data_IF_730357906122
#
_entry.id   IF_730357906122
#
_cell.length_a   1.000
_cell.length_b   1.000
_cell.length_c   1.000
_cell.angle_alpha   90.00
_cell.angle_beta   90.00
_cell.angle_gamma   90.00
#
_symmetry.space_group_name_H-M   'P 1'
#
loop_
_entity.id
_entity.type
_entity.pdbx_description
1 polymer ?
#
# COMPACT_ATOMS: atom_id res chain seq x y z
N UNK A 1 29.53 55.39 -52.57
CA UNK A 1 28.04 55.58 -51.96
C UNK A 1 28.20 54.99 -50.83
N UNK A 2 28.16 55.43 -49.42
CA UNK A 2 28.04 56.09 -48.51
C UNK A 2 26.87 55.31 -48.05
N UNK A 3 27.62 54.43 -46.87
CA UNK A 3 27.49 55.01 -45.22
C UNK A 3 26.26 54.98 -44.38
N UNK A 4 26.08 54.65 -43.19
CA UNK A 4 26.76 54.93 -41.71
C UNK A 4 26.53 53.38 -40.97
N UNK A 5 26.76 52.83 -40.12
CA UNK A 5 27.42 53.02 -38.36
C UNK A 5 26.36 53.09 -37.14
N UNK A 6 26.62 51.88 -36.74
CA UNK A 6 26.48 52.03 -34.86
C UNK A 6 26.10 51.21 -34.69
N UNK A 7 26.56 50.11 -33.25
CA UNK A 7 27.21 50.55 -32.77
C UNK A 7 27.55 48.91 -31.65
N UNK A 8 28.83 48.62 -31.67
CA UNK A 8 29.15 47.75 -30.36
C UNK A 8 29.16 48.30 -28.77
N UNK A 9 28.18 47.32 -27.77
CA UNK A 9 28.65 47.57 -26.91
C UNK A 9 29.25 46.14 -25.58
N UNK A 10 30.14 46.15 -25.66
CA UNK A 10 30.76 44.82 -24.48
C UNK A 10 31.08 45.53 -23.20
N UNK A 11 30.90 43.94 -22.62
CA UNK A 11 31.47 44.27 -20.55
C UNK A 11 31.37 45.14 -19.82
N UNK A 12 31.15 44.60 -18.49
CA UNK A 12 32.52 44.13 -17.73
C UNK A 12 31.85 42.95 -16.59
N UNK A 13 32.72 41.99 -16.30
CA UNK A 13 32.05 41.17 -15.01
C UNK A 13 33.56 41.62 -14.05
N UNK A 14 33.52 40.96 -12.74
CA UNK A 14 33.19 41.52 -11.19
C UNK A 14 34.19 41.93 -10.46
N UNK A 15 34.41 42.39 -9.47
CA UNK A 15 35.15 41.60 -8.02
C UNK A 15 34.59 41.71 -6.98
N UNK A 16 34.62 41.93 -5.58
CA UNK A 16 34.86 40.01 -4.87
C UNK A 16 34.36 40.61 -3.57
N UNK A 17 33.74 39.36 -2.59
CA UNK A 17 33.54 38.97 -1.17
C UNK A 17 34.25 39.92 -0.23
N UNK A 18 33.84 40.05 0.69
CA UNK A 18 34.97 40.22 1.98
C UNK A 18 34.05 39.26 3.41
N UNK A 19 34.67 38.69 3.87
CA UNK A 19 34.98 38.00 5.35
C UNK A 19 35.27 39.00 6.44
N UNK A 20 34.94 38.36 7.28
CA UNK A 20 35.06 38.88 9.30
C UNK A 20 34.47 39.89 9.73
N UNK A 21 33.91 39.93 11.14
CA UNK A 21 34.23 38.71 12.14
C UNK A 21 33.72 39.36 13.31
N UNK A 22 33.23 38.41 14.33
CA UNK A 22 32.99 38.39 15.37
C UNK A 22 33.07 39.69 16.19
N UNK A 23 31.79 40.04 17.53
CA UNK A 23 32.24 40.59 18.34
C UNK A 23 31.41 40.14 19.91
N UNK A 24 31.59 39.54 20.21
CA UNK A 24 31.67 39.20 22.03
C UNK A 24 30.49 39.72 22.53
N UNK A 25 29.43 38.73 23.44
CA UNK A 25 29.48 39.04 24.72
C UNK A 25 29.00 40.21 25.61
N UNK A 26 27.76 40.44 26.43
CA UNK A 26 28.18 40.76 28.10
C UNK A 26 26.58 40.30 28.58
N UNK A 27 26.43 39.88 29.02
CA UNK A 27 25.68 40.43 30.61
C UNK A 27 24.65 40.69 30.87
N UNK A 28 23.37 40.47 31.35
CA UNK A 28 22.54 40.28 32.49
C UNK A 28 22.88 41.07 33.45
N UNK A 29 21.94 42.11 34.23
CA UNK A 29 20.94 41.41 35.33
C UNK A 29 19.27 42.18 35.36
N UNK A 30 18.66 41.23 35.85
CA UNK A 30 17.25 41.46 36.91
C UNK A 30 16.91 42.44 37.57
N UNK A 31 15.74 43.03 37.59
CA UNK A 31 15.13 43.03 38.78
C UNK A 31 13.85 42.88 39.12
N UNK A 32 13.27 42.33 40.09
CA UNK A 32 12.36 41.45 41.04
C UNK A 32 11.10 42.61 41.40
N UNK A 33 9.94 42.16 41.04
CA UNK A 33 9.45 42.74 42.08
C UNK A 33 7.69 42.35 42.37
N UNK A 34 8.19 41.62 44.07
CA UNK A 34 7.19 41.00 44.14
C UNK A 34 5.72 41.90 44.88
N UNK A 35 4.16 41.61 45.21
CA UNK A 35 3.12 41.65 45.98
C UNK A 35 2.31 40.79 45.62
N UNK A 36 1.89 40.25 47.06
CA UNK A 36 0.50 39.74 47.49
C UNK A 36 -1.00 39.98 47.25
N UNK A 37 -2.01 39.16 46.86
CA UNK A 37 -2.99 39.14 47.38
C UNK A 37 -3.94 38.11 47.11
N UNK A 38 -5.14 37.67 48.38
CA UNK A 38 -5.40 36.34 48.37
C UNK A 38 -6.76 36.19 47.65
N UNK A 39 -7.16 35.39 47.27
CA UNK A 39 -8.70 35.04 46.72
C UNK A 39 -8.59 33.35 45.63
N UNK A 40 -10.11 33.23 45.89
CA UNK A 40 -10.18 32.04 45.76
C UNK A 40 -11.31 31.50 44.15
N UNK A 41 -10.75 30.31 43.78
CA UNK A 41 -11.64 29.17 42.89
C UNK A 41 -10.89 28.94 42.13
N UNK A 42 -11.03 27.61 41.62
CA UNK A 42 -10.47 26.58 40.51
C UNK A 42 -10.68 26.64 39.16
N UNK A 43 -10.21 27.42 38.56
CA UNK A 43 -10.55 26.63 36.94
C UNK A 43 -9.03 27.01 35.97
N UNK A 44 -8.55 26.20 35.01
CA UNK A 44 -7.88 26.32 34.16
C UNK A 44 -6.03 25.61 34.85
N UNK A 45 -5.60 24.71 35.11
CA UNK A 45 -3.90 24.75 34.67
C UNK A 45 -3.57 24.86 33.21
N UNK A 46 -3.35 26.02 32.43
CA UNK A 46 -2.36 26.02 31.45
C UNK A 46 -1.43 24.98 31.81
N UNK A 47 -1.39 24.16 31.06
CA UNK A 47 -0.49 23.31 30.89
C UNK A 47 0.13 23.36 29.43
N UNK A 48 1.62 24.18 29.42
CA UNK A 48 2.32 24.29 28.50
C UNK A 48 3.06 22.52 27.82
N UNK A 49 3.09 22.82 26.74
CA UNK A 49 3.23 21.45 25.96
C UNK A 49 4.30 20.43 26.12
N UNK A 50 3.49 19.27 27.25
CA UNK A 50 4.01 17.95 26.89
C UNK A 50 4.64 17.31 25.32
N UNK A 51 5.70 17.35 25.29
CA UNK A 51 6.25 17.03 24.17
C UNK A 51 5.24 15.19 23.79
N UNK A 52 4.81 15.09 22.77
CA UNK A 52 4.00 13.94 22.53
C UNK A 52 5.46 13.04 21.70
N UNK A 53 5.64 12.38 22.71
CA UNK A 53 6.31 10.68 21.97
C UNK A 53 5.56 10.89 21.10
N UNK A 54 6.83 9.88 19.86
CA UNK A 54 6.25 9.50 18.58
C UNK A 54 5.49 8.20 18.92
N UNK A 55 3.93 7.97 19.31
CA UNK A 55 3.21 7.14 18.70
C UNK A 55 3.44 6.58 17.60
N UNK A 56 3.99 5.74 17.67
CA UNK A 56 3.03 4.48 16.15
C UNK A 56 2.03 4.42 15.87
N UNK A 57 1.79 5.59 14.55
CA UNK A 57 0.91 6.18 13.80
C UNK A 57 0.49 5.03 13.34
N UNK A 58 -0.10 3.08 13.70
CA UNK A 58 -0.79 2.11 13.85
C UNK A 58 -1.66 2.62 12.73
N UNK A 59 -1.53 2.53 11.04
CA UNK A 59 -3.13 2.55 10.77
C UNK A 59 -3.49 0.79 10.36
N UNK A 60 -4.92 0.65 10.95
CA UNK A 60 -5.16 -0.53 11.22
C UNK A 60 -5.04 -1.35 9.91
N UNK A 61 -4.14 -2.44 9.91
CA UNK A 61 -3.45 -3.23 9.01
C UNK A 61 -5.04 -3.92 8.63
N UNK A 62 -4.95 -3.78 6.92
CA UNK A 62 -5.79 -4.78 6.60
C UNK A 62 -5.69 -6.18 6.25
N UNK A 63 -6.42 -6.96 5.75
CA UNK A 63 -6.41 -8.63 5.28
C UNK A 63 -5.54 -8.49 4.04
N UNK A 64 -5.31 -7.72 3.85
CA UNK A 64 -4.23 -7.13 2.10
C UNK A 64 -2.94 -6.33 3.10
N UNK A 65 -2.83 -5.99 4.00
CA UNK A 65 -1.13 -6.01 4.53
C UNK A 65 -0.96 -7.39 5.19
N UNK A 66 -0.79 -8.09 4.38
CA UNK A 66 -0.10 -9.40 4.79
C UNK A 66 1.16 -9.26 4.92
N UNK A 67 1.42 -8.78 5.74
CA UNK A 67 3.20 -9.27 6.40
C UNK A 67 4.23 -10.18 5.26
N UNK A 68 2.79 -11.28 4.99
CA UNK A 68 3.39 -12.31 4.75
C UNK A 68 2.92 -13.17 2.96
N UNK A 69 3.47 -13.59 1.84
CA UNK A 69 3.20 -13.78 0.57
C UNK A 69 2.85 -14.95 0.81
N UNK A 70 1.60 -15.53 0.04
CA UNK A 70 1.63 -17.09 0.11
C UNK A 70 2.50 -17.90 -0.03
N UNK A 71 3.48 -17.72 -0.76
CA UNK A 71 4.85 -18.59 -0.94
C UNK A 71 5.37 -18.52 0.41
N UNK A 72 4.99 -17.61 1.46
CA UNK A 72 5.96 -17.44 2.37
C UNK A 72 5.04 -18.12 3.77
N UNK A 73 3.96 -18.08 3.52
CA UNK A 73 2.97 -18.72 4.81
C UNK A 73 3.61 -19.89 5.46
N UNK A 74 4.79 -20.85 4.99
CA UNK A 74 5.20 -21.36 5.44
C UNK A 74 6.22 -21.29 6.70
N UNK A 75 6.52 -19.80 7.18
CA UNK A 75 6.71 -18.87 7.88
C UNK A 75 5.65 -19.15 9.28
N UNK A 76 4.74 -18.86 8.79
CA UNK A 76 3.67 -18.77 10.18
C UNK A 76 3.35 -20.51 10.70
N UNK A 77 3.47 -21.06 10.01
CA UNK A 77 3.34 -22.75 10.11
C UNK A 77 4.23 -23.29 10.85
N UNK A 78 5.52 -22.54 10.28
CA UNK A 78 6.75 -23.02 11.40
C UNK A 78 6.30 -22.65 12.75
N UNK A 79 6.17 -20.64 13.16
CA UNK A 79 6.12 -20.62 14.30
C UNK A 79 4.86 -21.15 15.18
N UNK A 80 4.27 -21.43 14.15
CA UNK A 80 2.46 -22.07 14.62
C UNK A 80 2.83 -23.51 15.78
N UNK A 81 3.81 -24.37 14.90
CA UNK A 81 3.76 -25.58 15.10
C UNK A 81 4.85 -26.68 14.93
N UNK A 82 5.37 -26.09 14.85
CA UNK A 82 7.10 -26.52 15.81
C UNK A 82 7.22 -26.33 16.74
N UNK A 83 7.96 -28.14 17.64
CA UNK A 83 7.78 -28.08 19.36
C UNK A 83 9.00 -26.97 19.72
N UNK A 84 8.76 -26.54 20.91
CA UNK A 84 9.89 -25.97 21.24
C UNK A 84 11.45 -26.55 21.15
N UNK A 85 11.14 -27.52 21.50
CA UNK A 85 13.11 -28.37 20.69
C UNK A 85 13.20 -27.89 19.63
N UNK A 86 12.39 -27.97 18.07
CA UNK A 86 12.93 -27.47 17.24
C UNK A 86 13.36 -25.97 17.16
N UNK A 87 12.20 -25.35 17.58
CA UNK A 87 12.42 -23.94 17.55
C UNK A 87 13.97 -23.77 18.17
N UNK A 88 14.31 -24.25 19.35
CA UNK A 88 15.80 -24.17 20.36
C UNK A 88 16.45 -24.55 19.61
N UNK A 89 16.72 -25.27 18.27
CA UNK A 89 17.81 -25.46 17.06
C UNK A 89 18.09 -24.68 16.99
N UNK A 90 17.03 -23.62 16.28
CA UNK A 90 17.53 -22.30 15.56
C UNK A 90 17.43 -21.14 16.37
N UNK A 91 16.94 -21.18 17.61
CA UNK A 91 16.15 -19.45 18.29
C UNK A 91 17.06 -19.96 19.87
N UNK A 92 17.61 -18.88 20.48
CA UNK A 92 17.99 -19.04 22.27
C UNK A 92 16.03 -19.62 22.76
N UNK A 93 16.71 -20.82 23.43
CA UNK A 93 15.59 -21.27 24.49
C UNK A 93 14.07 -20.39 25.30
N UNK A 94 14.89 -18.78 25.25
CA UNK A 94 13.78 -18.53 26.30
C UNK A 94 12.90 -17.71 24.72
N UNK A 95 13.24 -17.27 23.68
CA UNK A 95 12.96 -16.87 22.50
C UNK A 95 11.95 -17.61 22.62
N UNK A 96 12.28 -19.32 21.80
CA UNK A 96 11.34 -20.17 21.28
C UNK A 96 10.30 -20.74 22.68
N UNK A 97 10.59 -20.61 24.03
CA UNK A 97 9.49 -20.52 24.69
C UNK A 97 8.54 -19.58 24.77
N UNK A 98 9.07 -18.33 24.67
CA UNK A 98 8.07 -17.20 24.36
C UNK A 98 7.33 -17.06 23.33
N UNK A 99 7.74 -17.36 22.13
CA UNK A 99 6.75 -17.94 20.99
C UNK A 99 5.90 -19.41 21.12
N UNK A 100 6.49 -20.32 22.08
CA UNK A 100 5.26 -21.46 21.71
C UNK A 100 4.48 -21.17 23.22
N UNK A 101 4.36 -19.94 24.45
CA UNK A 101 3.64 -19.82 25.39
C UNK A 101 3.23 -19.21 24.56
N UNK A 102 3.28 -17.52 23.74
CA UNK A 102 1.98 -16.80 23.10
C UNK A 102 1.30 -17.93 21.84
N UNK A 103 1.79 -18.52 21.42
CA UNK A 103 1.18 -18.99 20.00
C UNK A 103 -0.31 -20.28 21.14
N UNK A 104 0.38 -20.44 22.47
CA UNK A 104 -0.61 -21.38 23.10
C UNK A 104 -1.75 -20.46 23.68
N UNK A 105 -2.04 -18.97 23.59
CA UNK A 105 -3.32 -18.21 24.07
C UNK A 105 -3.54 -18.27 22.36
N UNK A 106 -3.04 -17.75 21.31
CA UNK A 106 -3.87 -17.74 20.04
C UNK A 106 -2.46 -17.73 19.28
N UNK A 107 -2.92 -18.76 17.81
CA UNK A 107 -1.95 -18.91 16.55
C UNK A 107 -1.33 -17.49 15.89
N UNK A 108 -0.31 -17.42 15.80
CA UNK A 108 0.41 -16.15 14.90
C UNK A 108 -0.50 -15.81 13.39
N UNK A 109 -1.25 -14.95 13.33
CA UNK A 109 -1.55 -14.09 12.00
C UNK A 109 -0.85 -13.74 10.95
N UNK A 110 0.54 -13.09 11.68
CA UNK A 110 0.98 -12.16 10.59
C UNK A 110 2.67 -12.11 12.06
N UNK A 111 3.80 -11.71 10.46
CA UNK A 111 4.72 -11.38 11.19
C UNK A 111 5.03 -10.18 12.44
N UNK A 112 4.42 -9.37 11.93
CA UNK A 112 4.35 -8.60 13.11
C UNK A 112 3.54 -9.07 14.49
N UNK A 113 2.63 -9.74 14.42
CA UNK A 113 2.42 -10.59 15.63
C UNK A 113 3.85 -11.38 16.03
N UNK A 114 4.85 -11.99 15.18
CA UNK A 114 6.02 -12.83 15.82
C UNK A 114 7.04 -11.83 16.02
N UNK A 115 7.07 -10.84 15.48
CA UNK A 115 8.29 -9.94 15.96
C UNK A 115 7.98 -8.80 17.07
N UNK A 116 6.41 -8.89 17.70
CA UNK A 116 5.87 -8.79 19.06
C UNK A 116 6.51 -9.20 20.19
N UNK A 117 6.80 -10.72 19.84
CA UNK A 117 7.13 -11.39 20.68
C UNK A 117 8.40 -11.12 21.56
N UNK A 118 8.47 -10.95 22.80
CA UNK A 118 9.54 -10.50 23.55
C UNK A 118 10.81 -11.58 23.30
N UNK A 119 11.55 -10.94 22.77
CA UNK A 119 13.30 -11.21 22.21
C UNK A 119 13.04 -11.76 20.83
N UNK A 120 12.08 -11.37 19.78
CA UNK A 120 12.05 -11.67 18.56
C UNK A 120 12.13 -10.14 17.82
N UNK A 121 13.50 -10.36 17.33
CA UNK A 121 14.21 -8.81 16.57
C UNK A 121 14.41 -9.32 15.13
N UNK A 122 14.61 -8.08 14.65
CA UNK A 122 14.79 -8.83 12.79
C UNK A 122 16.11 -9.65 12.97
N UNK A 123 16.90 -9.62 13.84
CA UNK A 123 18.26 -11.31 13.83
C UNK A 123 16.89 -12.55 13.90
N UNK A 124 16.66 -12.54 14.96
CA UNK A 124 15.56 -13.85 15.02
C UNK A 124 14.58 -14.55 13.82
N UNK A 125 14.05 -13.07 13.41
CA UNK A 125 13.31 -13.56 12.03
C UNK A 125 13.86 -14.04 10.87
N UNK A 126 15.05 -13.49 10.72
CA UNK A 126 16.02 -13.83 9.94
C UNK A 126 16.24 -15.86 10.42
N UNK A 127 16.69 -15.83 11.48
CA UNK A 127 16.88 -17.40 12.43
C UNK A 127 15.51 -18.20 12.18
N UNK A 128 14.47 -17.42 12.03
CA UNK A 128 12.95 -18.05 12.38
C UNK A 128 12.93 -18.84 10.62
N UNK A 129 12.85 -17.61 9.54
CA UNK A 129 13.19 -18.21 8.32
C UNK A 129 14.12 -19.27 7.73
N UNK A 130 15.41 -18.99 8.57
CA UNK A 130 16.36 -20.22 8.22
C UNK A 130 16.08 -21.54 8.64
N UNK A 131 15.37 -21.36 9.88
CA UNK A 131 14.87 -23.08 9.90
C UNK A 131 13.45 -23.48 9.29
N UNK A 132 12.42 -22.24 9.10
CA UNK A 132 11.15 -22.88 8.13
C UNK A 132 11.69 -23.23 7.33
N UNK A 133 12.87 -23.01 6.17
CA UNK A 133 13.77 -23.14 5.08
C UNK A 133 14.50 -24.23 5.41
N UNK A 134 15.17 -24.73 6.21
CA UNK A 134 16.28 -26.05 6.17
C UNK A 134 14.70 -27.46 6.84
N UNK A 135 14.07 -26.95 7.53
CA UNK A 135 12.84 -28.13 7.57
C UNK A 135 11.63 -27.93 6.71
N UNK A 136 11.95 -27.23 5.48
CA UNK A 136 10.91 -27.32 4.22
C UNK A 136 9.42 -26.61 4.35
N UNK A 137 9.42 -26.23 5.93
CA UNK A 137 7.87 -25.11 5.15
C UNK A 137 8.22 -24.11 4.74
N UNK A 138 8.85 -23.63 4.02
CA UNK A 138 8.97 -22.70 2.78
C UNK A 138 10.13 -22.93 2.09
N UNK A 139 9.81 -22.48 0.61
CA UNK A 139 10.80 -23.46 -0.73
C UNK A 139 11.27 -22.20 -1.43
N UNK A 140 12.41 -22.28 -2.48
CA UNK A 140 12.99 -21.12 -3.08
C UNK A 140 12.20 -20.23 -3.28
N UNK A 141 10.47 -20.42 -3.88
CA UNK A 141 9.61 -19.23 -4.36
C UNK A 141 9.60 -18.36 -2.76
N UNK A 142 9.44 -18.54 -1.73
CA UNK A 142 9.76 -17.67 -0.69
C UNK A 142 11.32 -17.11 -0.72
N UNK A 143 11.41 -15.29 -1.45
CA UNK A 143 12.41 -14.53 -0.48
C UNK A 143 13.02 -14.44 0.28
N UNK A 144 12.45 -14.52 1.34
CA UNK A 144 12.67 -14.35 2.75
C UNK A 144 12.20 -13.20 3.41
N UNK A 145 12.26 -13.06 4.91
CA UNK A 145 11.66 -11.59 5.32
C UNK A 145 13.13 -10.52 5.60
N UNK A 146 12.42 -9.15 4.66
CA UNK A 146 12.92 -8.28 4.78
C UNK A 146 12.19 -6.93 5.35
N UNK A 147 13.24 -6.59 6.50
CA UNK A 147 12.56 -5.42 7.09
C UNK A 147 10.92 -5.66 8.22
N UNK A 148 10.74 -6.97 8.39
CA UNK A 148 9.41 -7.57 8.89
C UNK A 148 8.39 -7.88 7.40
N UNK A 149 9.10 -7.81 6.26
CA UNK A 149 7.87 -8.43 5.38
C UNK A 149 8.70 -9.27 4.61
N UNK A 150 7.57 -10.65 4.53
CA UNK A 150 7.74 -11.54 4.26
C UNK A 150 7.78 -11.65 2.58
N UNK A 151 8.52 -12.13 1.56
CA UNK A 151 8.31 -11.50 -0.07
C UNK A 151 8.24 -12.60 -0.55
N UNK A 152 7.06 -12.88 -1.73
CA UNK A 152 7.82 -14.03 -2.62
C UNK A 152 8.68 -13.41 -3.63
N UNK A 153 9.44 -14.74 -4.57
CA UNK A 153 10.49 -14.20 -5.38
C UNK A 153 9.93 -13.09 -6.42
N UNK A 154 8.67 -13.65 -6.84
CA UNK A 154 8.13 -12.46 -8.23
C UNK A 154 7.71 -10.91 -7.51
N UNK A 155 7.54 -10.96 -6.24
CA UNK A 155 7.46 -9.73 -5.39
C UNK A 155 8.61 -8.86 -5.27
N UNK A 156 9.50 -9.71 -4.80
CA UNK A 156 10.91 -9.04 -5.02
C UNK A 156 11.63 -8.47 -6.50
N UNK A 157 11.35 -9.35 -6.97
CA UNK A 157 11.31 -9.06 -8.83
C UNK A 157 11.13 -7.93 -9.23
N UNK A 158 9.93 -7.85 -8.69
CA UNK A 158 8.57 -6.84 -9.13
C UNK A 158 9.11 -5.66 -8.44
N UNK A 159 9.68 -5.79 -7.33
CA UNK A 159 9.92 -4.60 -6.46
C UNK A 159 11.62 -3.73 -6.82
N UNK A 160 12.04 -4.74 -7.45
CA UNK A 160 13.54 -4.81 -7.81
C UNK A 160 13.34 -3.38 -9.71
N UNK A 161 12.14 -4.50 -10.17
CA UNK A 161 11.75 -3.71 -11.64
C UNK A 161 11.22 -2.27 -11.29
N UNK A 162 10.52 -2.09 -10.56
CA UNK A 162 9.52 -0.73 -9.79
C UNK A 162 10.65 0.63 -9.95
N UNK A 163 11.79 0.04 -8.70
CA UNK A 163 12.40 0.57 -7.97
C UNK A 163 13.58 1.18 -9.24
N UNK A 164 14.10 0.12 -10.59
CA UNK A 164 15.20 0.29 -11.32
C UNK A 164 14.25 1.23 -12.50
N UNK A 165 13.28 1.27 -12.62
CA UNK A 165 12.52 1.93 -13.70
C UNK A 165 10.99 3.43 -13.45
N UNK A 166 10.93 2.99 -12.08
CA UNK A 166 9.62 4.75 -11.86
C UNK A 166 10.49 5.73 -11.84
N UNK A 167 9.95 6.66 -12.27
CA UNK A 167 10.40 8.37 -12.45
C UNK A 167 10.74 8.72 -11.24
N UNK A 168 10.90 9.73 -10.72
CA UNK A 168 11.06 10.79 -9.36
C UNK A 168 9.67 10.47 -9.08
N UNK A 169 9.35 11.39 -9.81
CA UNK A 169 7.84 12.09 -9.00
C UNK A 169 6.94 11.23 -8.35
N UNK A 170 7.34 9.66 -9.61
CA UNK A 170 5.81 8.37 -8.95
C UNK A 170 6.98 7.88 -7.74
N UNK A 171 8.25 7.60 -7.62
CA UNK A 171 8.74 7.30 -6.74
C UNK A 171 8.81 8.07 -5.54
N UNK A 172 8.55 9.76 -5.32
CA UNK A 172 8.11 10.35 -4.24
C UNK A 172 6.86 10.05 -4.00
N UNK A 173 5.70 9.80 -4.85
CA UNK A 173 4.37 9.42 -4.39
C UNK A 173 4.40 8.14 -3.63
N UNK A 174 5.09 7.02 -3.81
CA UNK A 174 5.10 5.91 -3.34
C UNK A 174 6.08 6.12 -1.99
N UNK A 175 6.68 6.96 -2.08
CA UNK A 175 7.27 7.46 -0.47
C UNK A 175 7.28 8.45 0.43
N UNK A 176 6.03 9.03 0.47
CA UNK A 176 5.88 10.75 0.66
C UNK A 176 6.29 10.58 1.86
N UNK A 177 6.79 9.53 2.97
CA UNK A 177 7.57 10.18 4.66
C UNK A 177 9.07 9.43 4.53
N UNK A 178 9.30 9.25 3.04
CA UNK A 178 10.46 8.38 3.05
C UNK A 178 11.40 9.35 2.28
N UNK A 179 11.59 10.61 1.72
CA UNK A 179 11.75 11.73 1.00
C UNK A 179 13.38 11.50 0.59
N UNK A 180 14.50 11.03 1.47
CA UNK A 180 15.66 10.80 1.57
C UNK A 180 15.97 9.50 1.11
N UNK A 181 14.99 8.58 1.60
CA UNK A 181 14.94 7.40 1.02
C UNK A 181 14.84 6.82 -0.80
N UNK A 182 14.08 7.64 -1.11
CA UNK A 182 13.14 8.13 -2.57
C UNK A 182 14.75 8.37 -3.18
N UNK A 183 15.22 9.38 -2.62
CA UNK A 183 16.60 10.13 -3.50
C UNK A 183 17.62 8.89 -3.54
N UNK A 184 18.18 8.69 -2.09
CA UNK A 184 19.14 7.49 -2.31
C UNK A 184 18.47 6.35 -3.18
N UNK A 185 17.27 5.76 -3.39
CA UNK A 185 17.06 4.59 -4.51
C UNK A 185 17.43 5.29 -5.88
N UNK A 186 17.17 6.50 -5.85
CA UNK A 186 16.63 6.48 -7.29
C UNK A 186 18.59 7.27 -8.17
N UNK A 187 19.69 7.58 -6.35
CA UNK A 187 20.74 7.78 -6.83
C UNK A 187 21.84 6.52 -6.77
N UNK A 188 21.12 5.76 -6.58
CA UNK A 188 21.86 4.26 -6.36
C UNK A 188 21.83 3.28 -7.47
N UNK A 189 20.84 3.49 -8.48
CA UNK A 189 20.22 2.61 -9.60
C UNK A 189 21.46 2.11 -10.48
N UNK A 190 21.77 0.93 -10.90
CA UNK A 190 20.42 0.24 -10.56
C UNK A 190 20.79 -1.01 -9.36
N UNK A 191 19.33 -1.76 -9.22
CA UNK A 191 19.60 -2.48 -7.62
C UNK A 191 19.57 -3.91 -8.69
N UNK A 192 19.95 -4.71 -8.32
CA UNK A 192 20.15 -6.23 -9.00
C UNK A 192 19.17 -7.11 -7.30
N UNK A 193 19.07 -6.52 -6.54
CA UNK A 193 17.97 -7.20 -5.39
C UNK A 193 16.89 -6.48 -4.31
N UNK A 194 16.36 -6.92 -3.81
CA UNK A 194 14.79 -6.10 -3.08
C UNK A 194 16.05 -6.42 -1.70
N UNK A 195 16.76 -6.83 -0.79
CA UNK A 195 17.38 -6.56 -0.11
C UNK A 195 18.72 -5.19 -0.76
N UNK A 196 19.05 -5.61 -1.46
CA UNK A 196 19.79 -4.13 -1.38
C UNK A 196 19.35 -2.62 -1.55
N UNK A 197 17.99 -2.63 -1.65
CA UNK A 197 16.74 -1.77 -1.87
C UNK A 197 16.89 -1.44 -0.16
N UNK A 198 15.97 -2.76 0.56
CA UNK A 198 16.30 -2.57 1.86
C UNK A 198 17.28 -1.69 2.79
N UNK A 199 18.17 -2.38 2.08
CA UNK A 199 18.81 -1.73 2.95
C UNK A 199 19.75 0.13 2.99
N UNK A 200 18.90 0.45 1.49
CA UNK A 200 19.40 2.07 1.58
C UNK A 200 18.62 2.80 2.71
N UNK A 201 19.56 3.45 3.10
CA UNK A 201 19.12 4.65 4.05
C UNK A 201 18.14 5.10 3.49
N UNK A 202 17.24 5.50 4.77
CA UNK A 202 16.00 5.83 5.03
C UNK A 202 14.57 4.74 3.92
N UNK A 203 15.22 3.77 3.85
CA UNK A 203 14.15 2.79 3.81
C UNK A 203 14.35 1.94 4.86
N UNK A 204 12.99 1.88 4.92
CA UNK A 204 12.23 1.09 6.01
C UNK A 204 11.11 0.08 5.75
N UNK A 205 10.40 -0.92 6.95
CA UNK A 205 9.78 -1.91 6.85
C UNK A 205 8.22 -1.38 6.07
N UNK A 206 7.89 -0.38 6.85
CA UNK A 206 7.34 1.21 5.87
C UNK A 206 7.23 1.40 3.99
N UNK A 207 8.48 1.51 4.15
CA UNK A 207 8.85 1.71 2.87
C UNK A 207 9.25 0.73 2.05
N UNK A 208 9.30 -0.22 2.13
CA UNK A 208 9.86 -1.57 1.30
C UNK A 208 8.02 -1.93 1.44
N UNK A 209 7.24 -1.87 2.44
CA UNK A 209 5.66 -2.28 2.16
C UNK A 209 4.97 -1.69 0.79
N UNK A 210 5.65 -0.04 0.88
CA UNK A 210 5.00 0.62 0.24
C UNK A 210 5.21 0.38 -1.33
N UNK A 211 6.78 0.05 -1.64
CA UNK A 211 7.59 0.08 -2.61
C UNK A 211 6.81 -1.61 -3.44
N UNK A 212 6.92 -2.88 -2.46
CA UNK A 212 5.57 -3.64 -2.86
C UNK A 212 4.43 -3.36 -3.30
N UNK A 213 3.16 -3.06 -2.86
CA UNK A 213 2.43 -2.48 -2.95
C UNK A 213 2.28 -1.92 -4.66
N UNK A 214 2.86 -1.15 -4.50
CA UNK A 214 3.44 0.02 -5.66
C UNK A 214 3.68 -0.90 -6.93
N UNK A 215 5.00 -1.85 -6.89
CA UNK A 215 5.24 -3.28 -7.63
C UNK A 215 4.08 -4.13 -8.36
N UNK A 216 3.24 -4.36 -7.01
CA UNK A 216 2.47 -5.62 -7.52
C UNK A 216 0.90 -4.94 -7.85
N UNK A 217 0.53 -4.46 -7.23
CA UNK A 217 -0.68 -3.49 -7.57
C UNK A 217 -0.91 -2.50 -7.80
N UNK A 218 -0.43 -1.81 -8.41
CA UNK A 218 0.32 -0.48 -9.35
C UNK A 218 -0.06 1.01 -8.50
N UNK A 219 0.53 1.75 -8.39
CA UNK A 219 0.08 2.87 -7.62
C UNK A 219 -1.00 3.43 -8.36
N UNK A 220 -0.57 4.09 -9.58
CA UNK A 220 -1.16 5.39 -10.33
C UNK A 220 -2.70 4.51 -10.32
N UNK A 221 -2.65 3.47 -10.48
CA UNK A 221 -3.98 2.79 -10.53
C UNK A 221 -4.32 2.58 -8.64
N UNK A 222 -3.61 2.12 -8.25
CA UNK A 222 -3.95 2.31 -6.60
C UNK A 222 -4.52 3.82 -5.89
N UNK A 223 -3.87 4.78 -6.86
CA UNK A 223 -4.34 6.13 -6.01
C UNK A 223 -5.51 6.72 -7.18
N UNK A 224 -5.42 6.27 -8.21
CA UNK A 224 -7.01 6.51 -8.76
C UNK A 224 -8.23 5.82 -7.97
N UNK A 225 -8.05 4.63 -7.96
CA UNK A 225 -9.34 3.84 -6.83
C UNK A 225 -9.00 4.48 -5.64
N UNK A 226 -8.24 5.08 -4.91
CA UNK A 226 -7.97 6.24 -3.62
C UNK A 226 -9.17 7.10 -3.83
N UNK A 227 -8.96 7.95 -4.80
CA UNK A 227 -9.29 9.22 -5.30
C UNK A 227 -10.67 8.89 -5.80
N UNK A 228 -11.69 8.02 -6.13
CA UNK A 228 -12.71 7.83 -6.55
C UNK A 228 -13.62 7.23 -5.63
N UNK A 229 -12.60 6.37 -4.35
CA UNK A 229 -13.53 5.72 -3.72
C UNK A 229 -13.64 7.12 -2.13
N UNK A 230 -12.99 8.07 -2.49
CA UNK A 230 -12.99 9.27 -1.47
C UNK A 230 -14.03 10.01 -2.00
N UNK A 231 -14.80 9.76 -2.49
CA UNK A 231 -15.69 10.59 -2.82
C UNK A 231 -16.66 10.34 -2.01
N UNK A 232 -17.73 11.54 -1.74
CA UNK A 232 -18.68 11.57 -1.13
C UNK A 232 -20.19 10.48 -1.57
N UNK A 233 -20.38 9.85 -0.34
CA UNK A 233 -21.74 9.09 -1.07
C UNK A 233 -22.94 10.23 -1.50
N UNK A 234 -22.92 9.88 -2.85
CA UNK A 234 -24.50 10.36 -3.54
C UNK A 234 -25.72 9.53 -3.75
N UNK A 235 -26.22 10.44 -5.01
CA UNK A 235 -27.33 9.22 -5.11
C UNK A 235 -26.68 8.27 -6.31
N UNK A 236 -25.59 8.89 -6.98
CA UNK A 236 -24.58 8.27 -8.26
C UNK A 236 -23.16 8.26 -7.52
N UNK A 237 -22.82 6.93 -7.14
CA UNK A 237 -21.74 6.79 -6.29
C UNK A 237 -20.71 5.69 -7.20
N UNK A 238 -19.73 5.68 -7.14
CA UNK A 238 -18.66 4.67 -7.90
C UNK A 238 -17.90 4.19 -6.78
N UNK A 239 -17.64 2.86 -6.77
CA UNK A 239 -16.24 2.39 -5.71
C UNK A 239 -15.25 1.38 -6.66
N UNK A 240 -14.23 1.52 -6.87
CA UNK A 240 -13.04 0.60 -6.88
C UNK A 240 -12.49 -0.19 -5.95
N UNK A 241 -12.39 -1.57 -6.08
CA UNK A 241 -11.50 -1.95 -5.07
C UNK A 241 -10.28 -3.10 -6.09
N UNK A 242 -9.26 -3.47 -5.34
CA UNK A 242 -8.36 -4.62 -5.92
C UNK A 242 -8.60 -5.74 -4.85
N UNK A 243 -8.98 -5.70 -3.75
CA UNK A 243 -8.96 -6.50 -2.86
C UNK A 243 -10.92 -6.82 -2.14
N UNK A 244 -10.96 -7.91 -2.62
CA UNK A 244 -12.50 -7.96 -1.99
C UNK A 244 -12.51 -10.00 -2.38
N UNK A 245 -13.72 -10.33 -1.53
CA UNK A 245 -13.65 -11.66 -1.33
C UNK A 245 -14.98 -12.73 -2.11
N UNK A 246 -14.36 -13.12 -2.89
CA UNK A 246 -15.31 -14.08 -3.96
C UNK A 246 -17.22 -14.06 -3.45
N UNK A 247 -16.93 -15.10 -2.71
CA UNK A 247 -17.74 -15.65 -2.13
C UNK A 247 -18.73 -14.77 -1.18
N UNK A 248 -18.31 -13.27 -0.76
CA UNK A 248 -19.19 -12.73 -0.06
C UNK A 248 -19.50 -11.66 -1.44
N UNK A 249 -19.01 -11.59 -2.66
CA UNK A 249 -19.46 -10.78 -4.01
C UNK A 249 -21.03 -11.84 -4.14
N UNK A 250 -20.85 -13.12 -4.44
CA UNK A 250 -22.19 -13.73 -4.70
C UNK A 250 -22.84 -14.32 -3.93
N UNK A 251 -22.28 -13.86 -2.76
CA UNK A 251 -23.44 -14.09 -1.21
C UNK A 251 -24.32 -13.27 -1.51
N UNK A 252 -24.27 -11.79 -2.18
CA UNK A 252 -24.84 -10.30 -2.35
C UNK A 252 -24.44 -9.51 -1.38
N UNK A 253 -23.33 -9.61 -0.66
CA UNK A 253 -22.90 -8.73 0.11
C UNK A 253 -23.20 -7.00 0.04
N UNK A 254 -23.18 -6.99 -1.61
CA UNK A 254 -23.26 -5.44 -2.06
C UNK A 254 -24.72 -5.58 -2.32
N UNK A 255 -25.88 -6.07 -2.26
CA UNK A 255 -27.06 -5.90 -3.07
C UNK A 255 -28.25 -5.67 -1.58
N UNK A 256 -28.13 -5.73 -0.73
CA UNK A 256 -28.83 -5.34 0.54
C UNK A 256 -30.65 -6.48 -0.11
N UNK A 257 -30.25 -7.37 -0.23
CA UNK A 257 -31.26 -8.61 -0.76
C UNK A 257 -32.35 -8.37 -2.15
N UNK A 258 -31.21 -6.98 -2.92
CA UNK A 258 -32.03 -6.91 -3.93
C UNK A 258 -31.60 -7.19 -5.62
N UNK A 259 -31.34 -8.71 -5.55
CA UNK A 259 -30.72 -9.31 -6.40
C UNK A 259 -31.46 -9.31 -7.81
N UNK A 260 -31.29 -9.40 -8.78
CA UNK A 260 -31.79 -8.88 -10.58
C UNK A 260 -31.64 -10.15 -10.66
N UNK A 261 -30.00 -9.99 -11.19
CA UNK A 261 -29.50 -11.00 -12.07
C UNK A 261 -27.91 -11.08 -12.05
N UNK A 262 -27.17 -12.12 -12.72
CA UNK A 262 -26.12 -12.13 -12.88
C UNK A 262 -25.84 -12.79 -14.01
N UNK A 263 -24.60 -12.38 -14.90
CA UNK A 263 -23.74 -13.33 -15.41
C UNK A 263 -22.03 -13.58 -15.28
N UNK A 264 -21.68 -14.69 -15.51
CA UNK A 264 -20.96 -15.34 -14.90
C UNK A 264 -19.82 -15.71 -15.92
N UNK A 265 -18.45 -15.71 -15.77
CA UNK A 265 -17.61 -16.39 -16.93
C UNK A 265 -16.35 -17.14 -16.48
N UNK A 266 -15.92 -18.31 -16.09
CA UNK A 266 -15.54 -18.92 -15.87
C UNK A 266 -15.29 -19.50 -14.35
N UNK A 267 -16.42 -18.91 -13.75
CA UNK A 267 -16.91 -19.61 -12.34
C UNK A 267 -17.56 -20.73 -12.22
N UNK A 268 -17.32 -21.89 -11.46
CA UNK A 268 -18.07 -23.18 -11.43
C UNK A 268 -19.54 -22.53 -11.14
N UNK A 269 -20.44 -23.32 -12.10
CA UNK A 269 -21.53 -22.98 -11.67
C UNK A 269 -22.64 -24.03 -10.41
N UNK A 270 -22.02 -24.64 -10.15
CA UNK A 270 -22.39 -25.11 -8.64
C UNK A 270 -22.28 -24.27 -7.68
N UNK A 271 -21.48 -23.50 -7.81
CA UNK A 271 -21.59 -22.66 -6.50
C UNK A 271 -22.48 -20.85 -6.65
N UNK A 272 -23.78 -21.24 -7.78
CA UNK A 272 -24.34 -19.80 -8.04
C UNK A 272 -25.52 -20.42 -7.11
N UNK A 273 -26.26 -19.11 -6.18
CA UNK A 273 -27.45 -19.36 -5.55
C UNK A 273 -28.80 -19.44 -5.69
N UNK A 274 -28.68 -19.18 -6.93
CA UNK A 274 -30.63 -19.12 -8.13
C UNK A 274 -30.38 -19.59 -9.09
N UNK A 275 -30.84 -19.86 -10.04
CA UNK A 275 -31.61 -19.98 -11.70
C UNK A 275 -31.10 -18.27 -12.31
N UNK A 276 -30.76 -17.25 -11.38
CA UNK A 276 -31.06 -16.25 -12.63
C UNK A 276 -29.50 -15.70 -12.47
N UNK A 277 -28.44 -16.51 -12.16
CA UNK A 277 -27.06 -16.58 -12.35
C UNK A 277 -26.61 -17.31 -13.74
N UNK A 278 -26.50 -16.53 -14.12
CA UNK A 278 -26.18 -16.81 -15.97
C UNK A 278 -24.65 -17.87 -16.20
N UNK A 279 -24.22 -18.50 -16.56
CA UNK A 279 -23.07 -18.85 -17.58
C UNK A 279 -22.48 -17.90 -18.88
N UNK A 280 -21.77 -17.23 -18.72
CA UNK A 280 -21.24 -16.74 -19.89
C UNK A 280 -19.81 -17.18 -20.33
N UNK A 281 -20.11 -18.33 -21.59
CA UNK A 281 -19.06 -18.96 -21.90
C UNK A 281 -17.64 -18.60 -22.29
N UNK A 282 -17.39 -17.33 -22.58
CA UNK A 282 -16.43 -16.82 -22.70
C UNK A 282 -15.67 -16.04 -21.45
N UNK A 283 -14.24 -16.22 -21.44
CA UNK A 283 -13.62 -15.48 -20.62
C UNK A 283 -13.84 -14.20 -20.89
N UNK A 284 -13.34 -13.24 -20.00
CA UNK A 284 -12.98 -11.73 -20.07
C UNK A 284 -11.50 -11.42 -20.56
N UNK A 285 -11.11 -10.48 -21.83
CA UNK A 285 -10.14 -10.32 -21.82
C UNK A 285 -9.50 -9.01 -20.73
N UNK A 286 -8.00 -8.90 -20.92
CA UNK A 286 -7.84 -7.33 -20.30
C UNK A 286 -8.11 -5.91 -21.20
N UNK A 287 -8.65 -5.86 -22.03
CA UNK A 287 -9.34 -4.52 -22.48
C UNK A 287 -10.52 -4.83 -22.57
N UNK A 288 -11.51 -5.75 -21.86
CA UNK A 288 -12.62 -6.18 -21.41
C UNK A 288 -12.57 -4.89 -20.13
N UNK A 289 -12.22 -5.74 -19.14
CA UNK A 289 -11.25 -5.18 -17.51
C UNK A 289 -10.95 -3.93 -18.00
N UNK A 290 -10.11 -3.34 -18.48
CA UNK A 290 -10.10 -1.70 -18.82
C UNK A 290 -10.76 -0.67 -19.21
N UNK A 291 -12.07 -1.61 -20.28
CA UNK A 291 -13.44 -0.65 -20.35
C UNK A 291 -14.44 -0.61 -18.54
N UNK A 292 -14.20 -2.18 -18.54
CA UNK A 292 -15.19 -1.44 -17.33
C UNK A 292 -15.14 -0.61 -16.11
N UNK A 293 -13.54 -0.57 -15.67
CA UNK A 293 -12.94 0.42 -14.77
C UNK A 293 -13.10 1.81 -15.58
N UNK A 294 -12.57 2.01 -16.96
CA UNK A 294 -12.62 3.34 -17.18
C UNK A 294 -13.92 3.57 -17.18
N UNK A 295 -15.04 2.93 -17.45
CA UNK A 295 -16.60 3.48 -17.48
C UNK A 295 -17.15 3.89 -16.21
N UNK A 296 -16.28 2.88 -15.36
CA UNK A 296 -16.82 3.41 -13.60
C UNK A 296 -15.91 4.66 -13.50
N UNK A 297 -14.40 5.12 -13.73
CA UNK A 297 -14.13 6.37 -13.45
C UNK A 297 -14.67 7.35 -14.11
N UNK A 298 -15.17 7.24 -15.60
CA UNK A 298 -16.04 8.08 -16.31
C UNK A 298 -17.43 8.71 -15.29
N UNK A 299 -17.76 7.71 -14.89
CA UNK A 299 -19.49 7.64 -13.75
C UNK A 299 -18.73 9.00 -13.00
N UNK A 300 -17.87 8.01 -12.16
CA UNK A 300 -17.30 9.17 -11.02
C UNK A 300 -17.20 10.18 -11.26
N UNK A 301 -16.00 10.54 -12.09
CA UNK A 301 -15.23 11.64 -12.38
C UNK A 301 -16.46 12.93 -13.11
N UNK A 302 -17.72 11.88 -13.99
CA UNK A 302 -18.92 12.83 -14.32
C UNK A 302 -19.37 13.38 -12.86
N UNK A 303 -19.34 12.86 -12.05
CA UNK A 303 -20.18 13.81 -10.52
C UNK A 303 -19.31 14.21 -9.65
N UNK A 304 -17.71 13.98 -9.89
CA UNK A 304 -16.77 14.96 -8.82
C UNK A 304 -15.79 14.75 -10.09
N UNK A 305 -15.11 15.64 -10.65
CA UNK A 305 -14.41 16.06 -11.20
C UNK A 305 -13.02 15.30 -10.22
N UNK A 306 -11.84 14.32 -11.10
CA UNK A 306 -10.87 13.76 -10.96
C UNK A 306 -9.47 14.32 -11.79
N UNK A 307 -8.51 14.62 -11.11
CA UNK A 307 -7.83 14.80 -11.69
C UNK A 307 -7.19 14.04 -13.14
N UNK A 308 -7.40 14.91 -14.40
CA UNK A 308 -6.84 14.15 -15.26
C UNK A 308 -5.73 13.34 -15.42
N UNK A 309 -4.10 13.54 -15.20
CA UNK A 309 -3.40 13.29 -14.80
C UNK A 309 -3.53 11.73 -13.96
N UNK A 310 -4.22 11.98 -12.80
CA UNK A 310 -4.24 10.46 -11.57
C UNK A 310 -5.09 9.19 -12.93
N UNK A 311 -6.31 9.71 -13.87
CA UNK A 311 -7.22 9.06 -14.64
C UNK A 311 -5.99 8.38 -15.37
N UNK A 312 -5.71 9.27 -16.51
CA UNK A 312 -4.69 8.97 -17.62
C UNK A 312 -3.22 7.81 -16.54
N UNK A 313 -2.83 8.27 -15.93
CA UNK A 313 -1.88 7.36 -15.17
C UNK A 313 -2.56 5.91 -14.90
N UNK A 314 -3.81 6.19 -14.13
CA UNK A 314 -4.08 4.52 -13.29
C UNK A 314 -4.24 3.55 -14.61
N UNK A 315 -5.23 4.28 -15.45
CA UNK A 315 -5.84 3.03 -16.49
C UNK A 315 -4.88 3.03 -17.26
N UNK A 316 -3.61 3.88 -17.81
CA UNK A 316 -2.54 3.08 -18.53
C UNK A 316 -1.66 2.00 -17.88
N UNK A 317 -1.91 2.10 -16.30
CA UNK A 317 -1.03 1.18 -15.43
C UNK A 317 -2.12 0.08 -15.63
N UNK A 318 -3.37 0.14 -15.19
CA UNK A 318 -4.39 -1.13 -15.39
C UNK A 318 -4.38 -1.62 -16.65
N UNK A 319 -4.16 -0.85 -17.67
CA UNK A 319 -3.89 -1.40 -19.69
C UNK A 319 -2.33 -2.27 -19.52
N UNK A 320 -1.42 -1.84 -18.85
CA UNK A 320 -0.44 -2.93 -18.57
C UNK A 320 -0.54 -3.85 -17.76
N UNK A 321 -1.28 -3.90 -16.26
CA UNK A 321 -1.44 -5.34 -15.56
C UNK A 321 -2.45 -5.97 -16.14
N UNK A 322 -3.45 -5.72 -17.29
CA UNK A 322 -4.23 -6.54 -17.68
C UNK A 322 -3.49 -7.44 -19.22
N UNK A 323 -2.47 -6.82 -19.88
CA UNK A 323 -2.63 -6.62 -21.53
C UNK A 323 -1.73 -8.28 -21.96
N UNK A 324 -3.14 -8.68 -22.40
CA UNK A 324 -3.01 -10.54 -22.62
C UNK A 324 -3.76 -11.27 -21.81
N UNK A 325 -3.71 -10.67 -20.65
CA UNK A 325 -4.37 -11.75 -20.09
C UNK A 325 -5.71 -11.77 -20.14
N UNK A 326 -6.38 -13.29 -19.24
CA UNK A 326 -7.57 -13.87 -19.66
C UNK A 326 -8.13 -13.94 -17.96
N UNK A 327 -9.42 -13.41 -17.66
CA UNK A 327 -10.09 -13.20 -16.99
C UNK A 327 -11.83 -13.84 -16.44
N UNK A 328 -11.55 -14.51 -15.37
CA UNK A 328 -12.86 -14.92 -14.90
C UNK A 328 -13.43 -14.05 -13.84
N UNK A 329 -15.15 -14.38 -13.65
CA UNK A 329 -15.87 -12.87 -13.07
C UNK A 329 -17.05 -12.74 -13.26
N UNK A 330 -17.95 -12.00 -12.86
CA UNK A 330 -19.24 -11.96 -12.88
C UNK A 330 -19.90 -10.41 -13.17
N UNK A 331 -20.65 -10.08 -13.75
CA UNK A 331 -21.45 -8.99 -13.82
C UNK A 331 -22.36 -9.10 -12.67
N UNK A 332 -22.66 -8.29 -12.39
CA UNK A 332 -24.29 -8.58 -11.13
C UNK A 332 -25.10 -7.26 -11.14
N UNK A 333 -26.36 -7.39 -11.23
CA UNK A 333 -27.28 -6.20 -11.02
C UNK A 333 -28.19 -6.27 -9.75
N UNK A 334 -27.89 -5.36 -9.19
CA UNK A 334 -29.51 -5.65 -8.28
C UNK A 334 -30.43 -4.37 -8.43
N UNK A 335 -31.58 -4.26 -8.50
CA UNK A 335 -32.65 -3.19 -8.36
C UNK A 335 -33.88 -3.47 -7.24
N UNK A 336 -33.41 -1.72 -6.88
CA UNK A 336 -34.94 -1.58 -5.63
C UNK A 336 -36.15 -0.71 -6.92
N UNK A 337 -36.81 -1.06 -8.01
CA UNK A 337 -37.50 -0.84 -8.65
C UNK A 337 -36.60 -0.15 -10.37
N UNK A 338 -37.68 0.70 -10.99
CA UNK A 338 -36.90 1.48 -11.94
C UNK A 338 -35.47 2.63 -12.18
N UNK A 339 -36.35 3.46 -11.06
CA UNK A 339 -35.18 4.40 -10.52
C UNK A 339 -34.26 4.18 -9.94
N UNK A 340 -33.61 2.80 -9.16
CA UNK A 340 -32.70 2.75 -8.33
C UNK A 340 -32.00 1.58 -8.52
N UNK A 341 -30.16 1.49 -8.59
CA UNK A 341 -29.99 0.16 -9.36
C UNK A 341 -28.47 -0.04 -8.33
N UNK A 342 -27.62 -1.25 -8.07
CA UNK A 342 -26.08 -1.28 -7.91
C UNK A 342 -25.75 -2.33 -9.14
N UNK A 343 -25.02 -2.08 -9.79
CA UNK A 343 -24.52 -2.70 -10.47
C UNK A 343 -22.61 -2.85 -9.53
N UNK A 344 -22.28 -3.94 -9.85
CA UNK A 344 -20.99 -4.80 -9.25
C UNK A 344 -20.29 -5.85 -10.47
N UNK A 345 -19.22 -5.51 -10.93
CA UNK A 345 -18.77 -6.35 -11.67
C UNK A 345 -17.30 -7.04 -10.67
N UNK A 346 -17.02 -7.95 -11.44
CA UNK A 346 -15.37 -8.20 -10.51
C UNK A 346 -14.77 -9.08 -11.81
N UNK A 347 -13.19 -8.85 -11.87
CA UNK A 347 -12.96 -9.86 -12.72
C UNK A 347 -11.50 -10.32 -11.83
N UNK A 348 -10.59 -11.65 -12.42
CA UNK A 348 -9.96 -12.15 -11.53
C UNK A 348 -9.16 -12.83 -12.66
N UNK A 349 -7.78 -12.57 -13.01
CA UNK A 349 -6.92 -13.09 -13.89
C UNK A 349 -6.79 -14.47 -13.36
N UNK A 350 -6.67 -15.59 -14.54
CA UNK A 350 -6.89 -16.69 -14.94
C UNK A 350 -5.59 -17.39 -14.18
N UNK A 351 -4.41 -16.38 -14.49
CA UNK A 351 -2.77 -17.23 -14.42
C UNK A 351 -2.09 -16.23 -12.97
N UNK A 352 -2.39 -14.89 -13.43
CA UNK A 352 -1.76 -14.21 -11.67
C UNK A 352 -2.46 -14.03 -11.11
N UNK A 353 -3.93 -14.30 -10.64
CA UNK A 353 -4.44 -14.36 -9.84
C UNK A 353 -5.06 -12.61 -9.38
N UNK A 354 -4.36 -11.37 -10.39
CA UNK A 354 -4.49 -9.98 -10.45
C UNK A 354 -6.63 -9.90 -9.83
N UNK A 355 -6.83 -9.02 -9.71
CA UNK A 355 -8.32 -8.69 -9.33
C UNK A 355 -8.81 -7.55 -9.18
N UNK A 356 -9.78 -7.37 -9.63
CA UNK A 356 -10.39 -5.59 -9.83
C UNK A 356 -11.69 -6.06 -9.58
N UNK A 357 -12.72 -4.83 -8.86
CA UNK A 357 -14.21 -4.91 -8.54
C UNK A 357 -14.32 -3.65 -8.76
N UNK A 358 -15.55 -3.51 -9.77
CA UNK A 358 -16.32 -2.03 -9.68
C UNK A 358 -18.00 -2.10 -9.53
N UNK A 359 -17.89 -0.82 -8.48
CA UNK A 359 -19.51 -1.24 -8.52
C UNK A 359 -19.82 0.79 -8.59
N UNK A 360 -21.09 0.51 -9.15
CA UNK A 360 -21.64 1.60 -9.56
C UNK A 360 -23.22 1.52 -8.86
N UNK A 361 -23.25 2.77 -8.43
CA UNK A 361 -24.58 2.96 -7.60
C UNK A 361 -25.71 4.01 -8.05
N UNK A 362 -26.70 4.29 -8.73
CA UNK A 362 -27.79 4.67 -9.43
C UNK A 362 -28.73 5.00 -8.56
N UNK A 363 -29.51 6.36 -8.09
CA UNK A 363 -30.39 6.62 -7.79
C UNK A 363 -31.10 7.76 -8.96
N UNK A 364 -32.48 7.91 -9.79
CA UNK A 364 -32.97 8.89 -10.34
C UNK A 364 -34.03 9.66 -9.72
#
# INVERSE_FOLDING_TARGET
>A
MLGESGVWCMEPRPPPYPQEASSMRRLVPALLSASLMVGCGPTGSESEPSSQSTEHQDAPLTTTDVDVAPECQGLLTFVNTASVSTLDAYLPSDVAQNLVGHRATAPFSTLAQVSGVRGVGPVRLTQIEGGARALGYITSTCAGILDELALSTDDAAAVVSLVNTINSDALYAVLPYAWNGATNLLNLRPFTSVQAISEVTGIGAVSLRNLRNAATQGYALTALIAAVNAQEESLWTSRLSQNFNVEDVIAGAHGNDQFKSAQCFGIDPSLFPNERWEVRPQLATGTEVVNQVASTVDYADRNEPLPDALITDGLAELQVSTAGGTFKGCYISYSKGPWAGIQVTFFIDTVTGYRVLTEQHWVE
#
